data_IF_148498821624
#
_entry.id   IF_148498821624
#
_cell.length_a   1.000
_cell.length_b   1.000
_cell.length_c   1.000
_cell.angle_alpha   90.00
_cell.angle_beta   90.00
_cell.angle_gamma   90.00
#
_symmetry.space_group_name_H-M   'P 1'
#
loop_
_entity.id
_entity.type
_entity.pdbx_description
1 polymer ?
#
# COMPACT_ATOMS: atom_id res chain seq x y z
N UNK A 1 24.33 38.98 3.00
CA UNK A 1 25.34 38.16 3.35
C UNK A 1 25.13 36.61 2.31
N UNK A 2 25.91 36.27 1.48
CA UNK A 2 26.31 34.86 0.92
C UNK A 2 26.76 33.81 2.16
N UNK A 3 26.25 33.08 2.39
CA UNK A 3 26.94 32.06 3.61
C UNK A 3 28.12 31.29 2.14
N UNK A 4 29.17 31.28 2.58
CA UNK A 4 29.59 30.20 2.13
C UNK A 4 29.51 28.80 2.67
N UNK A 5 29.26 28.20 1.78
CA UNK A 5 28.74 26.97 1.81
C UNK A 5 30.17 26.05 1.96
N UNK A 6 30.18 25.54 3.21
CA UNK A 6 31.50 24.68 3.87
C UNK A 6 31.45 22.95 2.83
N UNK A 7 32.97 22.82 3.14
CA UNK A 7 33.50 21.45 2.25
C UNK A 7 32.36 20.39 2.40
N UNK A 8 32.14 19.79 1.63
CA UNK A 8 31.09 18.47 1.77
C UNK A 8 31.74 17.18 2.55
N UNK A 9 33.31 17.18 2.14
CA UNK A 9 33.94 16.36 3.31
C UNK A 9 33.82 17.04 4.76
N UNK A 10 34.19 18.60 4.64
CA UNK A 10 33.90 19.10 6.17
C UNK A 10 32.74 18.64 6.91
N UNK A 11 31.72 18.48 6.25
CA UNK A 11 30.27 18.28 6.77
C UNK A 11 29.95 17.18 7.35
N UNK A 12 30.90 16.09 6.32
CA UNK A 12 30.50 14.65 6.95
C UNK A 12 31.60 14.14 7.98
N UNK A 13 32.99 15.19 8.13
CA UNK A 13 34.11 15.06 9.08
C UNK A 13 35.03 14.11 8.56
N UNK A 14 34.97 13.86 7.23
CA UNK A 14 35.86 12.76 6.80
C UNK A 14 36.74 13.69 6.07
N UNK A 15 38.00 12.79 5.77
CA UNK A 15 39.06 13.06 4.97
C UNK A 15 38.72 13.18 3.05
N UNK A 16 39.70 14.00 2.65
CA UNK A 16 39.31 13.88 0.91
C UNK A 16 39.83 12.85 0.14
N UNK A 17 40.09 11.41 0.63
CA UNK A 17 40.96 10.35 0.73
C UNK A 17 39.79 9.25 1.22
N UNK A 18 38.95 9.55 2.16
CA UNK A 18 38.13 8.67 2.63
C UNK A 18 37.21 7.62 1.63
N UNK A 19 36.54 6.49 1.80
CA UNK A 19 36.30 5.61 0.69
C UNK A 19 34.85 5.23 1.11
N UNK A 20 34.42 4.93 0.24
CA UNK A 20 32.52 4.60 0.40
C UNK A 20 32.61 4.46 1.92
N UNK A 21 32.94 3.44 2.13
CA UNK A 21 32.14 2.85 3.70
C UNK A 21 32.50 4.12 4.45
N UNK A 22 33.56 4.59 4.70
CA UNK A 22 33.76 5.72 5.44
C UNK A 22 32.92 6.62 5.37
N UNK A 23 32.53 7.35 4.33
CA UNK A 23 31.72 8.13 3.76
C UNK A 23 30.31 7.82 4.77
N UNK A 24 29.78 6.66 4.18
CA UNK A 24 28.54 5.99 4.46
C UNK A 24 28.68 5.91 5.72
N UNK A 25 29.58 5.47 7.00
CA UNK A 25 29.21 5.49 7.85
C UNK A 25 29.59 6.85 8.82
N UNK A 26 29.57 7.81 8.10
CA UNK A 26 29.80 9.25 9.02
C UNK A 26 28.38 9.75 8.96
N UNK A 27 28.07 9.93 7.17
CA UNK A 27 26.72 10.07 7.22
C UNK A 27 25.67 8.92 7.99
N UNK A 28 25.54 8.32 8.12
CA UNK A 28 24.67 7.63 9.19
C UNK A 28 24.72 8.20 10.47
N UNK A 29 25.87 8.31 10.70
CA UNK A 29 26.32 8.41 12.29
C UNK A 29 25.56 10.34 12.47
N UNK A 30 25.70 10.81 11.49
CA UNK A 30 25.16 12.45 11.16
C UNK A 30 23.78 12.28 11.31
N UNK A 31 23.18 11.96 10.28
CA UNK A 31 22.05 11.99 9.93
C UNK A 31 21.23 11.16 11.40
N UNK A 32 21.32 10.27 12.11
CA UNK A 32 20.58 9.91 13.33
C UNK A 32 20.61 11.06 14.63
N UNK A 33 22.10 11.78 14.31
CA UNK A 33 21.95 12.74 15.65
C UNK A 33 21.61 13.62 15.22
N UNK A 34 20.95 14.35 13.77
CA UNK A 34 20.63 15.82 13.29
C UNK A 34 19.00 15.63 13.46
N UNK A 35 18.66 14.32 13.20
CA UNK A 35 17.31 13.67 12.39
C UNK A 35 15.98 14.81 13.18
N UNK A 36 15.17 15.19 12.30
CA UNK A 36 14.24 15.98 13.02
C UNK A 36 13.00 15.19 13.87
N UNK A 37 13.25 13.45 13.83
CA UNK A 37 12.18 12.74 14.96
C UNK A 37 12.75 12.88 16.30
N UNK A 38 14.28 13.49 16.55
CA UNK A 38 15.22 12.99 17.30
C UNK A 38 15.18 14.45 18.35
N UNK A 39 14.94 15.55 17.17
CA UNK A 39 15.12 17.20 17.42
C UNK A 39 14.33 17.67 16.92
N UNK A 40 12.79 17.64 17.44
CA UNK A 40 11.78 18.25 16.62
C UNK A 40 11.85 19.73 17.15
N UNK A 41 11.72 20.65 16.28
CA UNK A 41 11.70 22.41 16.40
C UNK A 41 13.03 22.85 16.65
N UNK A 42 14.10 21.87 16.61
CA UNK A 42 15.37 22.93 16.32
C UNK A 42 15.65 22.99 15.02
N UNK A 43 16.14 24.24 14.50
CA UNK A 43 16.24 25.01 12.91
C UNK A 43 17.60 24.90 12.91
N UNK A 44 18.64 24.95 13.79
CA UNK A 44 19.80 24.25 13.50
C UNK A 44 20.66 23.10 13.39
N UNK A 45 19.71 21.86 13.92
CA UNK A 45 19.67 20.58 13.78
C UNK A 45 19.00 20.20 12.08
N UNK A 46 17.89 20.84 11.68
CA UNK A 46 17.14 21.05 10.51
C UNK A 46 18.38 21.26 9.20
N UNK A 47 18.67 22.31 9.53
CA UNK A 47 19.76 23.28 8.48
C UNK A 47 20.97 22.27 8.19
N UNK A 48 21.64 21.56 9.35
CA UNK A 48 22.87 20.47 9.16
C UNK A 48 22.41 19.50 8.77
N UNK A 49 20.97 18.38 9.25
CA UNK A 49 20.89 17.64 8.70
C UNK A 49 20.58 17.66 7.24
N UNK A 50 19.88 19.00 6.21
CA UNK A 50 20.11 19.42 5.07
C UNK A 50 21.39 19.56 4.21
N UNK A 51 22.31 19.93 5.39
CA UNK A 51 24.02 20.07 4.63
C UNK A 51 24.45 18.57 4.48
N UNK A 52 23.83 17.65 5.37
CA UNK A 52 24.69 16.56 5.18
C UNK A 52 24.62 15.17 4.29
N UNK A 53 22.83 15.52 4.18
CA UNK A 53 22.18 14.77 3.05
C UNK A 53 22.83 15.59 2.01
N UNK A 54 23.20 16.70 1.21
CA UNK A 54 23.56 17.15 0.36
C UNK A 54 25.08 16.76 -0.14
N UNK A 55 25.82 16.70 1.21
CA UNK A 55 26.88 16.38 1.23
C UNK A 55 27.09 14.87 0.76
N UNK A 56 26.14 13.83 1.24
CA UNK A 56 26.17 12.61 1.03
C UNK A 56 25.48 12.24 -0.30
N UNK A 57 24.77 13.00 -1.01
CA UNK A 57 24.61 12.87 -1.91
C UNK A 57 25.52 13.24 -3.27
N UNK A 58 26.29 14.31 -2.99
CA UNK A 58 27.43 14.29 -4.24
C UNK A 58 28.61 13.06 -3.88
N UNK A 59 29.02 13.24 -2.81
CA UNK A 59 30.29 12.50 -2.34
C UNK A 59 30.27 10.84 -2.18
N UNK A 60 28.83 10.43 -2.46
CA UNK A 60 28.27 8.56 -2.62
C UNK A 60 28.31 8.49 -4.15
N UNK A 61 27.91 9.32 -4.83
CA UNK A 61 28.15 9.06 -6.46
C UNK A 61 29.53 9.08 -6.85
N UNK A 62 30.07 8.64 -7.36
CA UNK A 62 31.46 8.22 -7.96
C UNK A 62 31.92 9.76 -8.84
N UNK A 63 30.88 9.85 -9.76
CA UNK A 63 30.79 10.70 -10.80
C UNK A 63 31.10 11.97 -10.50
N UNK A 64 29.91 12.17 -9.39
CA UNK A 64 29.69 13.84 -9.04
C UNK A 64 30.53 13.59 -8.00
N UNK A 65 30.83 12.96 -7.28
CA UNK A 65 32.32 13.47 -6.44
C UNK A 65 33.81 13.44 -7.11
N UNK A 66 34.03 12.87 -8.59
CA UNK A 66 34.96 13.22 -9.02
C UNK A 66 34.90 14.93 -9.84
N UNK A 67 33.98 14.95 -10.23
CA UNK A 67 32.90 16.38 -10.89
C UNK A 67 33.25 17.44 -9.68
N UNK A 68 32.76 17.05 -8.23
CA UNK A 68 33.20 18.20 -6.94
C UNK A 68 34.93 18.31 -6.48
N UNK A 69 35.75 16.89 -6.59
CA UNK A 69 37.09 17.10 -6.49
C UNK A 69 37.87 17.64 -7.61
N UNK A 70 37.54 17.93 -8.78
CA UNK A 70 37.66 18.82 -10.37
C UNK A 70 37.38 20.25 -10.10
N UNK A 71 36.21 20.17 -9.64
CA UNK A 71 35.09 21.70 -9.65
C UNK A 71 35.01 22.32 -8.88
N UNK A 72 35.02 21.74 -7.24
CA UNK A 72 34.29 22.40 -6.51
C UNK A 72 32.71 22.40 -6.22
N UNK A 73 32.35 22.82 -5.42
CA UNK A 73 30.90 23.65 -5.55
C UNK A 73 30.16 23.79 -7.08
N UNK A 74 30.49 24.35 -8.13
CA UNK A 74 30.71 24.52 -9.68
C UNK A 74 30.89 23.60 -10.09
N UNK A 75 31.11 22.16 -10.06
CA UNK A 75 31.06 20.89 -10.84
C UNK A 75 29.36 20.04 -10.58
N UNK A 76 28.73 20.46 -9.41
CA UNK A 76 27.70 19.56 -8.58
C UNK A 76 26.58 20.35 -8.39
N UNK A 77 26.71 22.08 -8.16
CA UNK A 77 25.74 22.90 -7.82
C UNK A 77 25.46 24.08 -9.34
N UNK A 78 24.39 23.59 -9.91
CA UNK A 78 23.94 24.41 -11.18
C UNK A 78 23.60 25.57 -10.83
N UNK A 79 23.53 26.00 -10.18
CA UNK A 79 22.94 27.82 -9.40
C UNK A 79 24.44 28.15 -9.00
N UNK A 80 25.19 27.31 -8.64
CA UNK A 80 26.53 27.83 -8.73
C UNK A 80 27.59 28.31 -9.37
N UNK A 81 26.95 27.31 -10.24
CA UNK A 81 27.59 27.39 -12.00
C UNK A 81 27.01 28.68 -12.95
N UNK A 82 26.18 28.67 -12.25
CA UNK A 82 25.40 29.94 -13.10
C UNK A 82 25.72 31.70 -12.32
N UNK A 83 25.97 31.38 -11.12
CA UNK A 83 26.33 32.88 -10.56
C UNK A 83 27.53 33.36 -10.46
N UNK A 84 28.52 31.94 -11.05
CA UNK A 84 29.88 32.66 -11.01
C UNK A 84 31.07 32.50 -12.03
N UNK A 85 29.89 32.17 -13.49
CA UNK A 85 30.58 32.45 -14.60
C UNK A 85 31.67 31.41 -15.15
N UNK A 86 31.21 30.31 -14.74
CA UNK A 86 32.36 29.79 -15.39
C UNK A 86 31.98 28.00 -15.73
N UNK A 87 32.25 27.80 -17.07
CA UNK A 87 32.20 26.50 -17.96
C UNK A 87 30.57 26.17 -19.17
N UNK A 88 31.82 25.90 -20.41
CA UNK A 88 30.96 25.80 -21.56
C UNK A 88 30.43 23.74 -21.21
N UNK A 89 29.33 23.51 -20.88
CA UNK A 89 28.95 22.38 -20.99
C UNK A 89 27.68 21.83 -20.09
N UNK A 90 26.66 22.18 -21.05
CA UNK A 90 25.15 21.76 -20.64
C UNK A 90 25.61 20.12 -20.16
N UNK A 91 25.20 20.19 -19.04
CA UNK A 91 24.61 18.50 -18.39
C UNK A 91 23.03 18.78 -18.14
N UNK A 92 22.38 18.50 -19.50
CA UNK A 92 21.33 18.59 -19.41
C UNK A 92 21.26 16.73 -19.72
N UNK A 93 20.98 15.73 -19.09
CA UNK A 93 21.02 14.49 -18.57
C UNK A 93 21.29 13.19 -17.70
N UNK A 94 20.35 13.33 -16.68
CA UNK A 94 20.87 12.11 -15.78
C UNK A 94 19.37 12.47 -15.15
N UNK A 95 18.45 11.20 -16.42
CA UNK A 95 17.73 10.66 -15.40
C UNK A 95 17.88 9.27 -16.14
N UNK A 96 18.28 8.85 -15.57
CA UNK A 96 18.43 7.05 -15.43
C UNK A 96 19.17 6.50 -14.55
N UNK A 97 18.48 6.33 -13.37
CA UNK A 97 19.39 4.73 -12.39
C UNK A 97 17.97 4.26 -11.56
N UNK A 98 17.45 3.72 -11.98
CA UNK A 98 16.59 2.44 -11.28
C UNK A 98 17.02 1.36 -10.61
N UNK A 99 16.76 0.99 -9.31
CA UNK A 99 17.48 0.07 -8.61
C UNK A 99 16.96 0.02 -7.00
N UNK A 100 15.92 -0.62 -6.37
CA UNK A 100 15.70 -1.21 -5.19
C UNK A 100 15.79 -0.25 -4.24
N UNK A 101 14.28 0.69 -3.47
CA UNK A 101 13.96 1.19 -2.24
C UNK A 101 14.54 2.05 -1.70
N UNK A 102 13.06 2.57 -2.10
CA UNK A 102 12.38 3.95 -1.94
C UNK A 102 13.12 5.45 -2.59
N UNK A 103 11.71 6.02 -3.37
CA UNK A 103 12.18 6.94 -4.51
C UNK A 103 12.35 8.15 -3.43
N UNK A 104 13.49 8.51 -3.10
CA UNK A 104 13.29 9.85 -2.73
C UNK A 104 13.25 10.84 -3.67
N UNK A 105 13.24 10.66 -4.92
CA UNK A 105 13.29 11.58 -5.90
C UNK A 105 11.60 11.95 -6.39
N UNK A 106 10.80 11.28 -5.63
CA UNK A 106 9.61 11.90 -6.19
C UNK A 106 9.09 12.79 -4.11
N UNK A 107 9.88 12.48 -3.92
CA UNK A 107 9.73 13.77 -2.35
C UNK A 107 10.65 15.05 -2.71
N UNK A 108 11.69 15.23 -3.28
CA UNK A 108 12.31 16.21 -3.72
C UNK A 108 11.68 16.59 -5.16
N UNK A 109 11.23 15.73 -5.83
CA UNK A 109 10.81 16.69 -7.01
C UNK A 109 9.49 17.42 -7.15
N UNK A 110 8.49 16.65 -5.64
CA UNK A 110 7.54 17.75 -5.00
C UNK A 110 7.69 19.31 -4.56
N UNK A 111 8.84 19.42 -3.61
CA UNK A 111 9.31 20.54 -3.24
C UNK A 111 9.84 21.13 -3.73
N UNK A 112 10.33 20.87 -4.29
CA UNK A 112 11.73 22.09 -5.61
C UNK A 112 11.26 21.80 -6.74
N UNK A 113 10.24 21.23 -7.26
CA UNK A 113 9.81 21.44 -8.56
C UNK A 113 8.32 22.63 -8.61
N UNK A 114 7.91 22.91 -7.31
CA UNK A 114 6.92 23.49 -7.58
C UNK A 114 7.17 25.17 -7.48
N UNK A 115 8.14 25.73 -7.93
CA UNK A 115 8.13 26.82 -7.73
C UNK A 115 8.85 28.04 -8.78
N UNK A 116 9.62 27.62 -9.88
CA UNK A 116 10.14 28.32 -10.56
C UNK A 116 10.85 28.03 -11.57
N UNK A 117 10.57 27.46 -12.94
CA UNK A 117 10.98 27.37 -13.94
C UNK A 117 10.86 26.85 -15.12
N UNK A 118 8.93 26.95 -15.71
CA UNK A 118 8.94 26.01 -16.74
C UNK A 118 9.97 26.05 -18.06
N UNK A 119 10.55 25.62 -18.24
CA UNK A 119 11.51 25.38 -19.55
C UNK A 119 12.00 24.21 -19.52
N UNK A 120 11.34 22.68 -20.41
CA UNK A 120 11.82 21.60 -20.90
C UNK A 120 11.41 20.25 -20.75
N UNK A 121 10.35 20.36 -20.27
CA UNK A 121 9.76 19.13 -20.30
C UNK A 121 9.65 18.77 -21.44
N UNK A 122 10.25 17.58 -21.76
CA UNK A 122 10.32 16.97 -22.88
C UNK A 122 8.96 15.88 -22.93
N UNK A 123 7.87 16.58 -23.20
CA UNK A 123 6.39 15.69 -23.09
C UNK A 123 6.88 14.60 -24.50
N UNK A 124 7.41 13.62 -24.01
CA UNK A 124 7.33 12.24 -24.66
C UNK A 124 5.96 12.85 -25.58
N UNK A 125 6.19 13.09 -27.02
CA UNK A 125 4.94 12.70 -27.89
C UNK A 125 4.40 11.42 -28.21
N UNK A 126 3.50 11.65 -26.90
CA UNK A 126 2.84 10.02 -27.13
C UNK A 126 2.11 9.71 -28.53
N UNK A 127 3.01 8.55 -29.21
CA UNK A 127 2.72 7.89 -30.30
C UNK A 127 1.06 7.99 -30.34
N UNK A 128 0.52 8.44 -30.81
CA UNK A 128 -1.40 7.98 -31.20
C UNK A 128 -1.29 6.06 -31.36
N UNK A 129 -0.85 5.95 -32.22
CA UNK A 129 -0.95 4.56 -32.61
C UNK A 129 0.15 3.40 -32.17
N UNK A 130 0.87 3.90 -30.66
CA UNK A 130 1.69 3.11 -30.09
C UNK A 130 0.92 2.11 -29.25
N UNK A 131 1.45 0.66 -29.07
CA UNK A 131 0.47 0.21 -28.35
C UNK A 131 0.26 0.33 -27.06
N UNK A 132 -1.36 0.62 -26.39
CA UNK A 132 -1.35 0.91 -25.04
C UNK A 132 -2.22 -0.35 -24.45
N UNK A 133 -1.21 -0.15 -22.92
CA UNK A 133 -2.56 -1.70 -22.47
C UNK A 133 -3.88 -1.01 -21.89
N UNK A 134 -4.61 -2.00 -22.05
CA UNK A 134 -6.40 -2.07 -21.53
C UNK A 134 -6.44 -1.29 -20.14
N UNK A 135 -7.53 -0.69 -20.23
CA UNK A 135 -8.00 -0.27 -18.84
C UNK A 135 -8.33 -1.46 -17.64
N UNK A 136 -7.59 -1.33 -16.85
CA UNK A 136 -8.03 -2.42 -15.66
C UNK A 136 -9.55 -1.93 -15.01
N UNK A 137 -9.92 -2.80 -14.76
CA UNK A 137 -11.45 -3.29 -14.30
C UNK A 137 -11.45 -3.62 -12.89
N UNK A 138 -12.29 -2.44 -12.04
CA UNK A 138 -12.08 -2.83 -10.56
C UNK A 138 -14.09 -3.37 -10.08
N UNK A 139 -13.91 -4.49 -9.44
CA UNK A 139 -14.87 -5.36 -8.92
C UNK A 139 -14.65 -5.68 -7.56
N UNK A 140 -15.85 -5.53 -6.84
CA UNK A 140 -16.09 -5.50 -5.30
C UNK A 140 -16.43 -6.79 -5.38
N UNK A 141 -16.46 -7.82 -4.21
CA UNK A 141 -17.18 -9.42 -3.79
C UNK A 141 -17.04 -9.67 -2.26
N UNK A 142 -18.22 -9.97 -1.94
CA UNK A 142 -18.31 -9.73 -0.58
C UNK A 142 -18.26 -11.44 -0.41
N UNK A 143 -17.48 -12.14 0.68
CA UNK A 143 -17.14 -12.84 1.09
C UNK A 143 -17.98 -13.47 2.57
N UNK A 144 -17.95 -14.84 3.22
CA UNK A 144 -18.36 -14.94 4.47
C UNK A 144 -16.92 -15.28 4.83
N UNK A 145 -17.26 -15.12 6.24
CA UNK A 145 -16.51 -15.40 7.24
C UNK A 145 -14.90 -16.38 6.56
N UNK A 146 -16.15 -17.77 6.86
CA UNK A 146 -15.53 -19.02 6.50
C UNK A 146 -14.85 -19.14 5.00
N UNK A 147 -15.51 -18.03 4.19
CA UNK A 147 -14.57 -18.38 2.77
C UNK A 147 -13.88 -17.97 2.24
N UNK A 148 -13.38 -17.03 3.33
CA UNK A 148 -12.33 -15.75 3.45
C UNK A 148 -10.87 -16.97 4.40
N UNK A 149 -11.40 -17.45 5.40
CA UNK A 149 -10.68 -17.98 6.11
C UNK A 149 -9.80 -19.08 5.20
N UNK A 150 -10.79 -20.23 4.38
CA UNK A 150 -10.37 -21.46 3.84
C UNK A 150 -9.60 -21.25 2.52
N UNK A 151 -10.29 -19.57 2.25
CA UNK A 151 -10.39 -19.69 0.62
C UNK A 151 -11.73 -20.39 -0.28
N UNK A 152 -11.84 -19.65 -1.46
CA UNK A 152 -13.17 -20.61 -2.27
C UNK A 152 -12.43 -19.95 -3.71
N UNK A 153 -13.70 -20.57 -4.40
CA UNK A 153 -14.08 -20.21 -5.91
C UNK A 153 -15.20 -19.50 -6.16
N UNK A 154 -15.12 -18.19 -6.50
CA UNK A 154 -16.00 -17.47 -6.95
C UNK A 154 -15.93 -17.12 -8.13
N UNK A 155 -17.09 -17.08 -8.99
CA UNK A 155 -18.13 -16.61 -9.99
C UNK A 155 -17.63 -15.51 -10.09
N UNK A 156 -17.34 -14.63 -10.69
CA UNK A 156 -17.50 -12.97 -11.18
C UNK A 156 -18.25 -12.75 -12.40
N UNK A 157 -19.13 -12.05 -12.75
CA UNK A 157 -19.79 -11.62 -13.70
C UNK A 157 -19.28 -9.74 -14.01
N UNK A 158 -18.16 -9.98 -14.96
CA UNK A 158 -18.16 -8.36 -15.37
C UNK A 158 -18.45 -7.96 -16.66
N UNK A 159 -18.67 -6.64 -17.25
CA UNK A 159 -18.52 -6.35 -18.34
C UNK A 159 -17.39 -5.74 -19.05
N UNK A 160 -16.51 -6.24 -20.01
CA UNK A 160 -15.27 -5.99 -20.17
C UNK A 160 -15.11 -5.29 -21.83
N UNK A 161 -14.27 -4.34 -22.05
CA UNK A 161 -14.59 -4.02 -23.76
C UNK A 161 -13.41 -5.05 -23.83
N UNK A 162 -14.04 -6.21 -25.19
CA UNK A 162 -13.26 -6.80 -25.65
C UNK A 162 -13.08 -6.43 -27.33
N UNK A 163 -12.04 -7.18 -28.40
CA UNK A 163 -11.84 -6.23 -29.66
C UNK A 163 -13.00 -6.79 -30.74
N UNK A 164 -13.11 -6.61 -31.01
CA UNK A 164 -14.65 -6.70 -31.95
C UNK A 164 -14.36 -8.17 -32.97
N UNK A 165 -14.80 -8.89 -33.11
CA UNK A 165 -14.94 -10.06 -34.02
C UNK A 165 -14.67 -9.69 -35.40
N UNK A 166 -15.55 -8.56 -35.75
CA UNK A 166 -15.73 -8.32 -36.83
C UNK A 166 -14.95 -7.89 -37.69
N UNK A 167 -14.59 -7.00 -37.13
CA UNK A 167 -13.11 -6.02 -37.94
C UNK A 167 -11.73 -6.10 -37.04
N UNK A 168 -11.57 -6.90 -36.02
CA UNK A 168 -10.11 -7.14 -35.40
C UNK A 168 -9.69 -5.82 -35.49
N UNK A 169 -10.34 -5.02 -34.23
CA UNK A 169 -9.71 -3.68 -33.50
C UNK A 169 -9.88 -2.56 -34.35
N UNK A 170 -10.28 -2.72 -36.27
CA UNK A 170 -9.74 -1.92 -37.04
C UNK A 170 -11.06 -1.13 -37.11
N UNK A 171 -11.79 -1.24 -36.51
CA UNK A 171 -12.85 0.09 -36.67
C UNK A 171 -13.95 -0.21 -37.78
N UNK A 172 -13.33 -0.47 -38.68
CA UNK A 172 -13.67 -0.05 -40.40
C UNK A 172 -14.63 -1.72 -40.50
N UNK A 173 -15.65 -1.36 -41.40
CA UNK A 173 -16.17 -2.36 -42.02
C UNK A 173 -15.21 -3.21 -43.05
N UNK A 174 -16.23 -5.00 -43.21
CA UNK A 174 -14.99 -5.82 -43.84
C UNK A 174 -14.50 -4.86 -45.09
N UNK A 175 -13.00 -5.52 -45.64
CA UNK A 175 -12.69 -4.93 -47.04
C UNK A 175 -12.49 -3.66 -47.12
N UNK A 176 -12.44 -2.93 -46.20
CA UNK A 176 -12.09 -1.02 -45.91
C UNK A 176 -10.94 -1.55 -44.59
N UNK A 177 -10.17 -0.52 -45.47
CA UNK A 177 -8.86 0.12 -44.01
C UNK A 177 -8.68 0.92 -43.54
N UNK A 178 -8.29 1.67 -42.09
CA UNK A 178 -8.46 3.05 -41.64
C UNK A 178 -7.25 3.83 -43.03
N UNK A 179 -7.72 5.24 -43.15
CA UNK A 179 -6.88 6.06 -43.77
C UNK A 179 -6.10 7.01 -42.76
N UNK A 180 -4.92 7.49 -43.14
CA UNK A 180 -3.85 8.27 -42.72
C UNK A 180 -4.83 9.14 -42.74
N UNK A 181 -4.82 10.14 -41.67
CA UNK A 181 -5.53 11.63 -41.82
C UNK A 181 -4.77 12.68 -42.37
N UNK A 182 -5.07 12.90 -43.52
CA UNK A 182 -4.41 14.27 -44.34
C UNK A 182 -3.71 15.75 -43.46
N UNK A 183 -4.45 16.01 -42.26
CA UNK A 183 -4.25 17.23 -41.20
C UNK A 183 -3.16 16.78 -40.39
N UNK A 184 -2.96 15.79 -40.16
CA UNK A 184 -1.86 15.67 -39.04
C UNK A 184 -0.74 14.91 -39.62
N UNK A 185 -1.05 14.05 -40.64
CA UNK A 185 -0.46 13.05 -41.29
C UNK A 185 -0.06 11.77 -40.17
N UNK A 186 -1.26 11.26 -39.81
CA UNK A 186 -0.94 10.33 -38.72
C UNK A 186 -0.53 10.50 -37.59
N UNK A 187 -0.28 11.81 -37.12
CA UNK A 187 0.39 11.73 -35.77
C UNK A 187 -0.53 11.79 -34.66
N UNK A 188 -1.32 12.51 -35.37
CA UNK A 188 -2.95 12.54 -34.23
C UNK A 188 -3.48 14.21 -33.62
N UNK A 189 -1.79 15.09 -33.51
CA UNK A 189 -1.76 16.55 -33.09
C UNK A 189 -1.51 17.41 -34.47
N UNK A 190 -1.85 18.55 -33.82
CA UNK A 190 -1.39 19.21 -35.01
C UNK A 190 -0.76 20.68 -34.01
N UNK A 191 0.61 21.05 -34.43
CA UNK A 191 1.29 21.91 -33.40
C UNK A 191 0.65 23.37 -34.33
N UNK A 192 0.24 24.20 -32.88
CA UNK A 192 -0.04 25.58 -33.61
C UNK A 192 1.30 26.27 -32.65
N UNK A 193 1.26 27.15 -33.35
CA UNK A 193 2.29 28.47 -33.19
C UNK A 193 1.26 29.67 -32.11
N UNK A 194 1.44 29.67 -31.34
CA UNK A 194 1.38 30.99 -30.31
C UNK A 194 1.76 32.38 -30.13
N UNK A 195 1.73 33.25 -30.57
CA UNK A 195 2.90 34.50 -30.96
C UNK A 195 2.40 34.91 -29.18
N UNK A 196 3.50 35.13 -28.75
CA UNK A 196 2.93 36.21 -26.99
C UNK A 196 3.96 37.03 -27.03
N UNK A 197 3.53 38.19 -25.76
CA UNK A 197 4.70 38.66 -25.60
C UNK A 197 5.70 38.62 -24.97
N UNK A 198 5.97 37.43 -24.39
CA UNK A 198 7.22 36.59 -24.00
C UNK A 198 8.04 35.88 -25.32
N UNK A 199 7.21 35.65 -26.57
CA UNK A 199 7.76 35.10 -27.52
C UNK A 199 7.16 34.48 -28.48
N UNK A 200 7.64 33.39 -28.89
CA UNK A 200 6.44 32.02 -29.72
C UNK A 200 6.54 30.87 -28.88
N UNK A 201 5.19 30.47 -28.47
CA UNK A 201 5.15 29.05 -28.12
C UNK A 201 4.00 28.17 -29.08
N UNK A 202 4.93 27.31 -28.71
CA UNK A 202 4.38 26.10 -29.99
C UNK A 202 3.55 24.97 -28.66
N UNK A 203 2.18 25.02 -29.19
CA UNK A 203 1.54 24.02 -28.36
C UNK A 203 0.76 22.95 -29.54
N UNK A 204 0.74 22.07 -28.46
CA UNK A 204 0.44 20.59 -29.49
C UNK A 204 -1.03 20.56 -29.01
N UNK A 205 -2.11 20.07 -29.79
CA UNK A 205 -3.34 20.25 -29.87
C UNK A 205 -4.06 19.15 -30.60
N UNK A 206 -4.78 18.68 -30.03
CA UNK A 206 -5.43 17.14 -30.71
C UNK A 206 -5.97 17.29 -31.84
N UNK A 207 -5.59 16.66 -33.28
CA UNK A 207 -6.12 17.44 -34.50
C UNK A 207 -7.97 16.92 -34.64
N UNK A 208 -8.15 18.58 -35.04
CA UNK A 208 -9.87 18.21 -34.48
C UNK A 208 -10.49 16.93 -35.58
N UNK A 209 -10.11 16.92 -36.91
CA UNK A 209 -10.41 16.09 -38.10
C UNK A 209 -10.59 14.46 -37.60
N UNK A 210 -9.12 13.97 -36.89
CA UNK A 210 -9.26 12.52 -36.71
C UNK A 210 -9.39 12.74 -34.85
N UNK A 211 -9.85 13.71 -34.36
CA UNK A 211 -9.76 13.27 -32.84
C UNK A 211 -8.42 12.60 -32.28
N UNK A 212 -7.66 13.24 -32.64
CA UNK A 212 -6.44 12.64 -31.85
C UNK A 212 -5.95 11.20 -32.52
N UNK A 213 -7.13 10.42 -32.86
CA UNK A 213 -6.61 8.94 -33.70
C UNK A 213 -5.60 9.06 -34.42
N UNK A 214 -5.22 10.20 -35.45
CA UNK A 214 -4.30 9.64 -36.33
C UNK A 214 -4.59 9.43 -37.44
N UNK A 215 -6.03 8.60 -37.60
CA UNK A 215 -6.44 7.84 -38.72
C UNK A 215 -8.09 8.05 -38.63
N UNK A 216 -8.02 8.19 -39.96
CA UNK A 216 -10.02 8.13 -40.57
C UNK A 216 -10.59 7.18 -41.06
N UNK A 217 -11.99 6.68 -40.52
CA UNK A 217 -12.89 5.63 -40.79
C UNK A 217 -13.72 6.25 -41.77
N UNK A 218 -13.74 5.83 -42.94
CA UNK A 218 -14.66 6.20 -43.69
C UNK A 218 -16.15 5.50 -43.55
N UNK A 219 -15.81 4.19 -43.18
CA UNK A 219 -16.80 3.19 -43.38
C UNK A 219 -16.36 2.35 -42.10
N UNK A 220 -17.05 2.68 -41.17
CA UNK A 220 -17.76 2.01 -39.11
C UNK A 220 -18.28 0.90 -39.77
N UNK A 221 -17.12 -0.14 -38.72
CA UNK A 221 -17.97 -1.31 -38.76
C UNK A 221 -19.57 -1.51 -38.14
N UNK A 222 -20.04 -2.32 -38.74
CA UNK A 222 -21.87 -2.01 -38.10
C UNK A 222 -21.91 -2.63 -36.37
N UNK A 223 -20.87 -3.62 -36.24
CA UNK A 223 -20.96 -3.93 -34.76
C UNK A 223 -20.29 -2.96 -33.81
N UNK A 224 -19.18 -2.72 -34.08
CA UNK A 224 -18.57 -1.96 -33.01
C UNK A 224 -18.60 0.01 -33.46
N UNK A 225 -18.82 0.41 -34.66
CA UNK A 225 -19.52 1.68 -34.96
C UNK A 225 -18.17 2.36 -34.86
N UNK A 226 -17.31 1.82 -35.56
CA UNK A 226 -16.10 2.69 -35.91
C UNK A 226 -15.22 2.34 -33.89
N UNK A 227 -15.38 1.84 -32.98
CA UNK A 227 -14.39 1.95 -31.36
C UNK A 227 -13.41 0.57 -31.69
N UNK A 228 -13.68 0.06 -32.54
CA UNK A 228 -13.19 -1.46 -32.60
C UNK A 228 -13.02 -2.37 -31.70
N UNK A 229 -14.15 -1.72 -30.82
CA UNK A 229 -14.40 -2.97 -29.42
C UNK A 229 -15.72 -2.90 -29.10
N UNK A 230 -16.00 -4.10 -28.53
CA UNK A 230 -17.17 -4.34 -27.94
C UNK A 230 -17.59 -4.68 -26.46
N UNK A 231 -18.66 -4.53 -26.12
CA UNK A 231 -18.99 -4.15 -24.57
C UNK A 231 -19.58 -6.27 -24.37
N UNK A 232 -18.59 -6.69 -23.87
CA UNK A 232 -18.96 -8.23 -23.24
C UNK A 232 -19.17 -8.51 -21.99
N UNK A 233 -20.36 -9.11 -21.71
CA UNK A 233 -20.20 -9.71 -20.39
C UNK A 233 -19.68 -11.18 -20.07
N UNK A 234 -18.74 -11.17 -19.36
CA UNK A 234 -17.59 -12.40 -19.36
C UNK A 234 -18.02 -12.65 -17.41
N UNK A 235 -18.45 -14.35 -17.49
CA UNK A 235 -18.04 -15.16 -15.77
C UNK A 235 -16.51 -15.54 -16.02
N UNK A 236 -16.02 -14.78 -14.87
CA UNK A 236 -14.56 -15.27 -14.47
C UNK A 236 -14.85 -16.36 -13.49
N UNK A 237 -14.06 -17.42 -13.33
CA UNK A 237 -13.50 -18.07 -11.96
C UNK A 237 -12.44 -17.25 -11.13
N UNK A 238 -12.63 -16.61 -10.22
CA UNK A 238 -11.77 -16.36 -9.56
C UNK A 238 -10.94 -17.04 -7.64
N UNK A 239 -10.19 -17.03 -7.97
CA UNK A 239 -9.54 -18.07 -6.83
C UNK A 239 -9.34 -17.18 -5.30
N UNK A 240 -10.28 -16.77 -4.95
CA UNK A 240 -9.83 -16.55 -3.34
C UNK A 240 -8.90 -17.03 -2.51
N UNK A 241 -7.92 -16.28 -2.06
CA UNK A 241 -6.71 -17.10 -1.61
C UNK A 241 -7.02 -17.17 0.04
N UNK A 242 -6.62 -18.30 0.62
CA UNK A 242 -7.06 -18.60 1.88
C UNK A 242 -6.63 -17.79 3.00
N UNK A 243 -6.93 -16.73 3.48
CA UNK A 243 -6.55 -16.37 4.84
C UNK A 243 -6.95 -14.74 4.77
N UNK A 244 -7.49 -14.11 2.98
CA UNK A 244 -7.57 -13.47 2.66
C UNK A 244 -8.20 -12.14 3.63
N UNK A 245 -8.16 -11.05 4.06
CA UNK A 245 -8.99 -9.97 4.83
C UNK A 245 -9.67 -9.20 3.97
N UNK A 246 -10.58 -8.29 5.35
CA UNK A 246 -11.02 -7.00 4.45
C UNK A 246 -10.44 -5.93 4.04
N UNK A 247 -10.90 -5.34 3.17
CA UNK A 247 -10.15 -4.36 2.39
C UNK A 247 -9.27 -4.49 0.88
N UNK A 248 -8.69 -5.79 1.51
CA UNK A 248 -7.80 -6.50 0.64
C UNK A 248 -7.87 -6.82 -0.66
N UNK A 249 -7.52 -7.01 -1.79
CA UNK A 249 -7.85 -7.80 -2.69
C UNK A 249 -7.06 -8.14 -3.59
N UNK A 250 -6.83 -9.26 -4.50
CA UNK A 250 -6.25 -9.90 -5.61
C UNK A 250 -6.19 -9.64 -7.15
N UNK A 251 -5.38 -9.75 -7.63
CA UNK A 251 -5.65 -9.39 -9.14
C UNK A 251 -5.40 -10.73 -10.23
N UNK A 252 -6.61 -10.65 -11.04
CA UNK A 252 -6.56 -11.35 -12.37
C UNK A 252 -6.04 -11.12 -13.44
N UNK A 253 -4.60 -11.47 -14.26
CA UNK A 253 -3.70 -11.07 -15.02
C UNK A 253 -4.58 -11.01 -16.67
N UNK A 254 -4.50 -10.04 -17.06
CA UNK A 254 -5.43 -10.42 -18.71
C UNK A 254 -6.69 -10.32 -18.79
N UNK A 255 -7.71 -10.06 -17.64
CA UNK A 255 -8.93 -10.16 -17.78
C UNK A 255 -9.77 -9.06 -17.76
N UNK A 256 -8.83 -7.87 -17.99
CA UNK A 256 -9.53 -6.53 -18.08
C UNK A 256 -10.21 -6.00 -19.32
N UNK A 257 -10.26 -5.11 -19.85
CA UNK A 257 -10.14 -4.08 -21.25
C UNK A 257 -9.27 -4.63 -22.67
N UNK A 258 -9.75 -5.17 -22.83
CA UNK A 258 -8.81 -5.17 -24.74
C UNK A 258 -7.85 -3.66 -24.65
N UNK A 259 -6.67 -3.82 -24.57
CA UNK A 259 -5.66 -2.91 -25.38
C UNK A 259 -6.10 -2.26 -26.31
N UNK A 260 -5.22 -1.29 -27.23
CA UNK A 260 -5.44 -0.78 -28.36
C UNK A 260 -3.92 -0.68 -28.89
N UNK A 261 -4.45 -0.70 -30.32
CA UNK A 261 -3.18 -1.19 -31.33
C UNK A 261 -2.50 -1.72 -31.02
N UNK A 262 -2.85 -2.69 -30.59
CA UNK A 262 -1.81 -4.32 -30.05
C UNK A 262 -1.45 -3.99 -28.76
N UNK A 263 -2.00 -3.45 -28.24
CA UNK A 263 -1.31 -3.53 -26.77
C UNK A 263 -2.11 -4.82 -26.17
N UNK A 264 -1.19 -5.19 -24.81
CA UNK A 264 -1.92 -5.96 -23.88
C UNK A 264 -3.33 -5.71 -22.92
N UNK A 265 -4.17 -6.46 -22.79
CA UNK A 265 -5.42 -6.36 -21.77
C UNK A 265 -4.79 -5.73 -20.55
N UNK A 266 -5.87 -5.07 -19.92
CA UNK A 266 -5.68 -4.83 -18.46
C UNK A 266 -6.14 -6.05 -17.35
N UNK A 267 -5.74 -5.69 -15.88
CA UNK A 267 -6.30 -6.56 -15.43
C UNK A 267 -7.91 -6.72 -14.95
N UNK A 268 -8.07 -7.46 -14.11
CA UNK A 268 -9.30 -7.59 -13.36
C UNK A 268 -8.54 -7.36 -12.03
N UNK A 269 -9.07 -6.26 -11.04
CA UNK A 269 -8.53 -5.68 -9.94
C UNK A 269 -10.22 -6.27 -8.67
N UNK A 270 -9.72 -7.64 -8.43
CA UNK A 270 -10.66 -8.11 -7.37
C UNK A 270 -10.20 -7.17 -6.05
N UNK A 271 -11.66 -6.18 -5.45
CA UNK A 271 -11.28 -5.88 -3.96
C UNK A 271 -12.36 -7.10 -3.08
N UNK A 272 -11.83 -7.50 -1.81
CA UNK A 272 -13.00 -8.43 -0.86
C UNK A 272 -13.27 -7.31 0.06
N UNK A 273 -14.60 -7.89 0.53
CA UNK A 273 -15.54 -7.47 1.76
C UNK A 273 -15.64 -8.53 2.55
N UNK A 274 -15.59 -8.90 3.89
CA UNK A 274 -15.63 -10.07 4.52
C UNK A 274 -16.53 -9.72 5.15
N UNK A 275 -17.51 -10.37 5.61
CA UNK A 275 -18.72 -10.37 6.40
C UNK A 275 -18.59 -10.70 7.62
N UNK A 276 -18.47 -10.21 9.16
CA UNK A 276 -18.01 -10.23 10.06
C UNK A 276 -18.96 -11.79 10.45
N UNK A 277 -18.51 -12.36 11.48
CA UNK A 277 -18.84 -13.79 11.84
C UNK A 277 -19.54 -13.22 13.19
N UNK A 278 -20.74 -14.38 13.46
CA UNK A 278 -21.19 -13.82 15.30
C UNK A 278 -20.28 -14.54 16.23
N UNK A 279 -19.62 -15.61 16.20
CA UNK A 279 -18.75 -16.27 16.94
C UNK A 279 -17.49 -15.92 17.00
N UNK A 280 -16.52 -15.13 15.61
CA UNK A 280 -15.59 -15.54 15.73
C UNK A 280 -15.26 -13.57 15.40
N UNK A 281 -14.41 -13.12 16.64
CA UNK A 281 -13.31 -11.68 15.83
C UNK A 281 -12.09 -12.08 15.37
N UNK A 282 -11.72 -11.49 14.31
CA UNK A 282 -10.79 -11.47 13.85
C UNK A 282 -10.02 -10.55 13.86
N UNK A 283 -8.57 -10.58 14.18
CA UNK A 283 -7.47 -9.61 14.45
C UNK A 283 -6.57 -9.80 13.71
N UNK A 284 -6.26 -9.31 12.50
CA UNK A 284 -4.96 -10.23 11.34
C UNK A 284 -5.50 -11.49 11.51
N UNK A 285 -4.29 -12.34 12.14
CA UNK A 285 -4.58 -14.03 11.50
C UNK A 285 -5.05 -14.37 12.66
N UNK A 286 -4.73 -13.55 13.57
CA UNK A 286 -5.63 -14.01 15.04
C UNK A 286 -7.09 -14.40 15.02
N UNK A 287 -7.56 -15.08 15.93
CA UNK A 287 -9.42 -14.92 16.15
C UNK A 287 -9.50 -15.08 17.84
N UNK A 288 -10.40 -14.66 17.86
CA UNK A 288 -10.47 -14.26 19.34
C UNK A 288 -12.39 -14.67 19.26
N UNK A 289 -12.56 -15.64 20.47
CA UNK A 289 -13.88 -15.96 21.00
C UNK A 289 -14.34 -16.06 22.40
N UNK A 290 -15.16 -15.53 22.51
CA UNK A 290 -15.82 -15.21 24.02
C UNK A 290 -16.57 -17.08 24.19
N UNK A 291 -16.38 -17.30 25.15
CA UNK A 291 -16.62 -18.96 25.47
C UNK A 291 -17.33 -18.68 26.75
N UNK A 292 -18.94 -18.87 27.07
CA UNK A 292 -19.34 -18.92 28.04
C UNK A 292 -18.89 -20.76 29.17
N UNK A 293 -18.76 -20.45 30.10
CA UNK A 293 -18.64 -21.54 31.03
C UNK A 293 -19.34 -21.20 32.46
N UNK A 294 -19.64 -22.21 32.55
CA UNK A 294 -20.23 -22.43 34.01
C UNK A 294 -19.45 -22.24 35.32
N UNK A 295 -20.33 -21.72 36.40
CA UNK A 295 -19.23 -21.53 37.74
C UNK A 295 -18.62 -22.68 37.99
N UNK A 296 -19.12 -24.38 37.75
CA UNK A 296 -18.87 -25.28 38.82
C UNK A 296 -17.46 -25.63 37.70
N UNK A 297 -17.38 -25.70 36.29
CA UNK A 297 -16.54 -25.71 35.48
C UNK A 297 -15.47 -24.33 35.55
N UNK A 298 -15.61 -23.24 35.64
CA UNK A 298 -14.56 -22.55 36.37
C UNK A 298 -13.82 -22.59 37.82
N UNK A 299 -14.61 -23.33 39.09
CA UNK A 299 -13.83 -23.36 40.21
C UNK A 299 -13.25 -24.92 40.05
N UNK A 300 -14.14 -25.88 39.75
CA UNK A 300 -13.00 -27.29 39.41
C UNK A 300 -12.76 -27.53 38.45
N UNK A 301 -12.43 -26.94 37.57
CA UNK A 301 -11.51 -27.27 36.58
C UNK A 301 -12.86 -28.24 35.55
N UNK A 302 -12.47 -28.10 34.18
CA UNK A 302 -13.46 -29.22 33.34
C UNK A 302 -12.20 -29.00 31.48
N UNK A 303 -12.97 -29.76 31.05
CA UNK A 303 -12.24 -29.95 29.41
C UNK A 303 -13.78 -29.24 29.25
N UNK A 304 -13.34 -28.02 28.34
CA UNK A 304 -14.52 -27.93 27.55
C UNK A 304 -14.06 -27.76 25.79
N UNK A 305 -15.50 -27.92 24.89
CA UNK A 305 -15.09 -28.53 23.47
C UNK A 305 -15.37 -26.60 23.39
N UNK A 306 -14.22 -26.38 21.97
CA UNK A 306 -14.49 -24.93 21.82
C UNK A 306 -14.80 -25.36 20.15
N UNK A 307 -15.75 -24.05 19.44
CA UNK A 307 -15.80 -24.19 18.14
C UNK A 307 -14.26 -23.76 17.57
N UNK A 308 -13.54 -24.01 16.34
CA UNK A 308 -12.49 -23.59 15.71
C UNK A 308 -13.07 -23.14 14.52
N UNK A 309 -12.25 -22.68 13.62
CA UNK A 309 -12.50 -22.33 12.35
C UNK A 309 -12.34 -23.81 11.68
N UNK A 310 -11.21 -24.97 11.99
CA UNK A 310 -10.96 -26.10 12.01
C UNK A 310 -12.16 -27.29 12.08
N UNK A 311 -12.91 -27.17 12.93
CA UNK A 311 -13.76 -27.73 13.47
C UNK A 311 -13.69 -27.66 15.44
N UNK A 312 -13.91 -28.87 15.77
CA UNK A 312 -13.74 -28.37 17.37
C UNK A 312 -12.80 -28.87 18.49
N UNK A 313 -12.21 -27.89 18.85
CA UNK A 313 -11.28 -28.41 19.57
C UNK A 313 -11.67 -28.55 20.95
N UNK A 314 -10.68 -29.05 21.85
CA UNK A 314 -10.94 -29.22 23.36
C UNK A 314 -9.49 -28.29 24.41
N UNK A 315 -10.35 -27.53 24.98
CA UNK A 315 -9.37 -26.52 25.49
C UNK A 315 -9.66 -27.09 27.56
N UNK A 316 -8.82 -27.64 28.06
CA UNK A 316 -8.71 -27.95 29.20
C UNK A 316 -8.60 -26.55 30.25
N UNK A 317 -9.72 -26.14 30.97
CA UNK A 317 -9.92 -25.27 32.01
C UNK A 317 -9.49 -25.65 33.58
N UNK A 318 -8.48 -25.14 33.88
CA UNK A 318 -7.79 -25.55 35.41
C UNK A 318 -8.87 -25.05 36.55
N UNK A 319 -8.98 -25.63 37.29
CA UNK A 319 -9.46 -25.03 38.45
C UNK A 319 -9.36 -23.76 39.49
N UNK A 320 -10.18 -22.81 39.76
CA UNK A 320 -9.95 -21.27 40.15
C UNK A 320 -10.29 -20.41 38.81
N UNK A 321 -10.10 -20.67 37.74
CA UNK A 321 -10.28 -20.15 36.52
C UNK A 321 -11.04 -18.76 36.32
N UNK A 322 -10.45 -17.70 36.69
CA UNK A 322 -11.54 -16.54 36.86
C UNK A 322 -12.01 -16.11 35.29
N UNK A 323 -13.05 -15.41 35.12
CA UNK A 323 -13.47 -14.78 34.38
C UNK A 323 -13.14 -13.33 33.57
N UNK A 324 -13.11 -14.12 32.36
CA UNK A 324 -12.45 -13.11 31.23
C UNK A 324 -10.72 -13.51 31.26
N UNK A 325 -10.38 -15.00 31.63
CA UNK A 325 -9.27 -15.36 31.34
C UNK A 325 -9.17 -16.20 30.09
N UNK A 326 -7.87 -15.88 29.29
CA UNK A 326 -8.04 -15.98 27.61
C UNK A 326 -6.84 -16.90 27.74
N UNK A 327 -7.23 -18.15 27.06
CA UNK A 327 -6.42 -19.38 26.57
C UNK A 327 -6.22 -19.50 25.15
N UNK A 328 -4.53 -19.36 25.31
CA UNK A 328 -3.93 -19.53 23.64
C UNK A 328 -3.83 -20.94 23.02
N UNK A 329 -4.15 -20.92 21.78
CA UNK A 329 -3.85 -22.40 21.26
C UNK A 329 -3.32 -22.13 19.98
N UNK A 330 -2.45 -22.39 19.92
CA UNK A 330 -1.31 -22.07 18.83
C UNK A 330 -1.31 -22.87 17.45
N UNK A 331 -1.32 -21.93 16.53
CA UNK A 331 -1.80 -22.14 15.43
C UNK A 331 -2.89 -22.85 14.55
N UNK A 332 -3.92 -22.22 15.58
CA UNK A 332 -5.63 -22.32 15.68
C UNK A 332 -6.08 -21.22 15.08
N UNK A 333 -5.08 -20.19 14.30
CA UNK A 333 -5.76 -19.01 13.65
C UNK A 333 -5.74 -19.19 12.43
N UNK A 334 -5.90 -18.21 11.15
CA UNK A 334 -6.76 -18.15 10.23
C UNK A 334 -4.77 -18.56 9.64
N UNK A 335 -4.97 -18.94 8.47
CA UNK A 335 -3.31 -18.95 7.48
C UNK A 335 -3.17 -17.72 6.82
N UNK A 336 -1.75 -17.77 6.79
CA UNK A 336 -1.05 -16.35 6.24
C UNK A 336 -1.16 -16.26 4.68
N UNK A 337 -1.85 -15.18 4.12
CA UNK A 337 -2.17 -15.23 2.61
C UNK A 337 -0.41 -15.49 1.75
N UNK A 338 0.41 -14.77 2.22
CA UNK A 338 1.58 -14.94 1.28
C UNK A 338 2.69 -15.81 2.38
N UNK A 339 2.90 -16.40 3.41
CA UNK A 339 3.07 -16.85 4.00
C UNK A 339 3.10 -18.64 4.40
N UNK A 340 3.76 -18.91 4.85
CA UNK A 340 3.88 -20.56 5.80
C UNK A 340 3.40 -20.15 6.96
N UNK A 341 2.52 -20.94 7.52
CA UNK A 341 1.51 -21.01 9.37
C UNK A 341 0.55 -20.42 9.10
N UNK A 342 0.08 -20.22 10.56
CA UNK A 342 -1.05 -19.73 10.78
C UNK A 342 -0.77 -18.96 12.14
N UNK A 343 -1.78 -18.19 12.50
CA UNK A 343 -2.12 -17.64 13.36
C UNK A 343 -2.48 -17.92 14.86
N UNK A 344 -2.78 -17.82 15.77
CA UNK A 344 -3.37 -18.15 17.13
C UNK A 344 -4.99 -18.10 17.12
N UNK A 345 -5.37 -18.82 17.90
CA UNK A 345 -6.68 -18.62 18.84
C UNK A 345 -6.73 -17.76 20.06
N UNK A 346 -7.60 -17.36 20.58
CA UNK A 346 -8.08 -16.99 21.78
C UNK A 346 -9.09 -17.29 22.23
N UNK A 347 -9.28 -18.00 22.88
CA UNK A 347 -10.46 -18.69 23.99
C UNK A 347 -10.15 -17.74 25.17
N UNK A 348 -11.27 -16.72 25.30
CA UNK A 348 -11.75 -16.06 26.00
C UNK A 348 -12.85 -16.45 26.86
N UNK A 349 -12.79 -16.82 28.24
CA UNK A 349 -13.86 -18.33 29.01
C UNK A 349 -14.29 -16.40 29.78
N UNK A 350 -15.59 -16.60 30.37
CA UNK A 350 -16.44 -15.93 30.72
C UNK A 350 -17.41 -16.63 31.23
N UNK A 351 -17.35 -16.26 32.80
CA UNK A 351 -18.27 -17.02 33.67
C UNK A 351 -19.47 -17.01 33.51
N UNK A 352 -21.19 -17.60 33.02
CA UNK A 352 -22.47 -17.40 33.29
C UNK A 352 -22.69 -17.56 34.27
N UNK A 353 -23.35 -16.53 34.88
CA UNK A 353 -24.14 -16.46 36.06
C UNK A 353 -25.87 -17.01 36.22
N UNK A 354 -25.89 -18.03 36.48
CA UNK A 354 -27.18 -18.88 36.16
C UNK A 354 -28.85 -17.39 36.68
N UNK A 355 -29.74 -17.41 35.75
CA UNK A 355 -30.93 -16.45 36.26
C UNK A 355 -31.39 -16.69 36.75
N UNK A 356 -31.70 -18.05 36.63
CA UNK A 356 -33.42 -18.93 37.33
C UNK A 356 -32.98 -19.93 37.99
N UNK A 357 -33.28 -19.75 39.36
CA UNK A 357 -32.91 -20.77 40.22
C UNK A 357 -33.87 -21.58 40.95
N UNK A 358 -34.51 -22.95 40.82
CA UNK A 358 -35.26 -23.34 42.01
C UNK A 358 -35.03 -23.48 43.17
N UNK A 359 -36.31 -23.94 44.01
CA UNK A 359 -35.95 -23.73 45.63
C UNK A 359 -34.39 -24.86 45.82
N UNK A 360 -34.88 -25.54 45.35
CA UNK A 360 -33.94 -26.50 45.62
C UNK A 360 -32.27 -26.34 45.14
N UNK A 361 -32.09 -25.94 44.04
CA UNK A 361 -30.93 -25.41 43.63
C UNK A 361 -30.24 -24.07 44.36
N UNK A 362 -31.20 -23.51 45.14
CA UNK A 362 -31.38 -22.31 45.93
C UNK A 362 -30.43 -22.06 47.05
N UNK A 363 -31.51 -23.90 47.88
CA UNK A 363 -30.95 -24.32 49.02
C UNK A 363 -29.35 -24.61 49.09
N UNK A 364 -29.31 -25.26 48.10
CA UNK A 364 -27.63 -26.15 47.48
C UNK A 364 -26.73 -25.12 47.48
N UNK A 365 -26.95 -23.72 46.97
CA UNK A 365 -26.15 -22.81 46.83
C UNK A 365 -25.87 -21.96 47.87
N UNK A 366 -26.87 -21.67 49.06
CA UNK A 366 -26.72 -21.06 50.04
C UNK A 366 -25.83 -22.08 51.36
N UNK A 367 -26.05 -23.31 51.14
CA UNK A 367 -25.25 -24.29 51.94
C UNK A 367 -23.89 -24.00 51.56
N UNK A 368 -23.56 -24.38 50.31
CA UNK A 368 -22.42 -24.31 49.12
C UNK A 368 -21.69 -22.82 49.99
N UNK A 369 -22.22 -21.94 49.99
CA UNK A 369 -21.34 -20.26 50.79
C UNK A 369 -21.53 -20.62 51.63
N UNK A 370 -22.47 -21.06 52.40
CA UNK A 370 -21.80 -21.04 53.91
C UNK A 370 -20.79 -21.95 54.63
N UNK A 371 -20.18 -23.10 53.63
CA UNK A 371 -18.83 -23.65 53.38
C UNK A 371 -17.55 -22.78 53.65
N UNK A 372 -17.94 -21.22 52.45
CA UNK A 372 -16.63 -21.24 52.07
C UNK A 372 -15.82 -19.95 52.99
N UNK A 373 -15.31 -19.53 53.16
CA UNK A 373 -14.27 -18.74 54.27
C UNK A 373 -13.36 -17.36 53.33
N UNK A 374 -13.27 -16.30 53.88
CA UNK A 374 -12.49 -15.26 53.24
C UNK A 374 -11.33 -15.56 52.54
N UNK A 375 -10.82 -16.79 53.06
CA UNK A 375 -9.31 -16.71 51.82
C UNK A 375 -9.34 -17.61 50.81
N UNK A 376 -10.83 -17.95 50.41
CA UNK A 376 -11.07 -18.77 48.93
C UNK A 376 -11.71 -17.31 47.93
N UNK A 377 -11.31 -16.20 48.64
CA UNK A 377 -11.55 -15.04 47.75
C UNK A 377 -10.48 -13.64 48.05
N UNK A 378 -9.00 -14.59 46.92
CA UNK A 378 -7.83 -13.77 47.13
C UNK A 378 -7.97 -12.03 46.90
N UNK A 379 -9.39 -11.73 45.59
CA UNK A 379 -9.39 -10.70 45.03
C UNK A 379 -10.49 -9.67 46.11
N UNK A 380 -11.44 -10.46 46.58
CA UNK A 380 -11.78 -9.79 47.81
C UNK A 380 -11.14 -9.56 48.67
N UNK A 381 -10.85 -10.26 49.44
CA UNK A 381 -9.37 -10.20 50.59
C UNK A 381 -8.10 -8.82 50.11
N UNK A 382 -7.96 -8.87 49.36
CA UNK A 382 -6.92 -7.73 48.77
C UNK A 382 -7.63 -6.69 48.38
N UNK A 383 -8.85 -6.43 48.57
CA UNK A 383 -9.51 -5.32 47.79
C UNK A 383 -10.10 -5.09 49.65
N UNK A 384 -10.34 -5.55 50.23
CA UNK A 384 -10.81 -5.13 51.64
C UNK A 384 -9.71 -4.43 52.74
N UNK A 385 -8.87 -5.35 52.19
CA UNK A 385 -7.31 -4.86 52.81
C UNK A 385 -6.93 -3.68 52.42
N UNK A 386 -6.75 -3.29 51.49
CA UNK A 386 -6.65 -1.70 50.48
C UNK A 386 -7.84 -0.70 51.12
N UNK A 387 -8.89 -0.98 51.45
CA UNK A 387 -10.03 0.08 51.82
C UNK A 387 -9.70 0.15 53.17
N UNK A 388 -9.52 -1.25 54.57
CA UNK A 388 -8.82 -0.78 55.91
C UNK A 388 -7.53 0.20 55.52
N UNK A 389 -7.14 0.04 54.94
CA UNK A 389 -5.63 1.02 55.06
C UNK A 389 -5.69 2.30 54.40
N UNK A 390 -6.90 2.54 53.94
CA UNK A 390 -7.36 4.13 53.49
C UNK A 390 -8.06 4.28 54.26
N UNK A 391 -8.60 4.01 55.11
CA UNK A 391 -9.62 4.88 56.31
C UNK A 391 -8.78 4.98 57.53
N UNK A 392 -7.74 3.80 57.66
CA UNK A 392 -6.57 3.95 58.64
C UNK A 392 -5.63 4.66 58.94
N UNK A 393 -5.50 5.72 57.38
CA UNK A 393 -4.62 6.87 57.47
C UNK A 393 -5.57 8.17 57.88
#
# INVERSE_FOLDING_TARGET
MAQEKRDYYEVLGVSKTATDAEIKKAYRKLAMKYHPDYNPGDKDAEAKFKEINEANEVLSDPKKRQLYDQYGFAGVDPNYAAQNGGGPGGFGGFSGFGGDGVDLGDIFGDIFGGGFGGFGGSTRTANPNAPRKGQDIRVRITLTFDEAVHGCKKNITITRQQECTECHGSGCAAGSSPETCPDCGGRGFVIRQQRTPFGVMQTQQPCSRCGGKGKLIKNPCKSCHGSGTIAVKKTLEANVPAGIDDDQGFRLSGMGNAGTNGGPAGDVIVAVTVQPSEVFQRDENNIYVVFPITYSQAVLGDTITVPSIDGKVEVNVPEGTQSGTTFRLRGKGIQYVNGRGRGDMYVKCEVEIPKKLSRTQREALKKFEGTLKEDNYEKRKGFFKKLKDMFNN
#
